data_IF_141786465933
#
_entry.id   IF_141786465933
#
_cell.length_a   1.000
_cell.length_b   1.000
_cell.length_c   1.000
_cell.angle_alpha   90.00
_cell.angle_beta   90.00
_cell.angle_gamma   90.00
#
_symmetry.space_group_name_H-M   'P 1'
#
loop_
_entity.id
_entity.type
_entity.pdbx_description
1 polymer ?
#
# COMPACT_ATOMS: atom_id res chain seq x y z
N UNK A 1 59.15 -13.87 60.26
CA UNK A 1 57.63 -14.03 61.05
C UNK A 1 57.20 -15.03 59.89
N UNK A 2 56.63 -15.71 60.14
CA UNK A 2 55.94 -17.17 59.33
C UNK A 2 54.61 -16.47 59.08
N UNK A 3 54.59 -16.54 57.62
CA UNK A 3 53.30 -16.94 57.23
C UNK A 3 53.04 -17.74 56.07
N UNK A 4 52.21 -19.08 56.50
CA UNK A 4 51.88 -20.28 55.82
C UNK A 4 50.47 -20.15 54.90
N UNK A 5 50.65 -19.94 53.72
CA UNK A 5 49.67 -20.19 52.67
C UNK A 5 49.36 -21.34 52.40
N UNK A 6 47.81 -21.75 53.12
CA UNK A 6 46.98 -23.10 52.49
C UNK A 6 46.07 -22.36 51.55
N UNK A 7 46.09 -22.97 50.32
CA UNK A 7 45.42 -22.29 49.16
C UNK A 7 44.67 -23.77 48.70
N UNK A 8 43.69 -23.47 49.05
CA UNK A 8 42.09 -24.59 49.25
C UNK A 8 42.11 -24.84 47.37
N UNK A 9 41.70 -25.96 46.86
CA UNK A 9 41.45 -27.15 45.99
C UNK A 9 40.33 -26.32 45.60
N UNK A 10 39.68 -26.04 44.53
CA UNK A 10 38.85 -25.91 43.44
C UNK A 10 38.04 -26.44 42.53
N UNK A 11 37.00 -27.11 42.75
CA UNK A 11 36.62 -28.24 42.18
C UNK A 11 35.82 -27.58 40.82
N UNK A 12 36.61 -28.16 39.40
CA UNK A 12 36.22 -27.02 38.56
C UNK A 12 34.59 -28.08 38.30
N UNK A 13 33.87 -26.91 38.36
CA UNK A 13 32.34 -27.31 37.96
C UNK A 13 32.42 -27.29 36.39
N UNK A 14 32.39 -27.77 35.36
CA UNK A 14 32.33 -27.75 33.76
C UNK A 14 30.93 -27.31 33.62
N UNK A 15 31.06 -26.01 33.33
CA UNK A 15 29.68 -25.66 32.84
C UNK A 15 29.58 -25.76 31.18
N UNK A 16 28.89 -26.20 30.77
CA UNK A 16 28.21 -26.79 29.46
C UNK A 16 27.77 -25.56 28.78
N UNK A 17 28.74 -24.96 28.37
CA UNK A 17 27.69 -23.44 27.52
C UNK A 17 27.03 -24.17 26.53
N UNK A 18 25.76 -24.60 26.74
CA UNK A 18 24.23 -24.35 25.85
C UNK A 18 24.09 -23.04 25.07
N UNK A 19 24.90 -22.88 23.80
CA UNK A 19 24.39 -21.80 23.02
C UNK A 19 23.41 -21.67 22.39
N UNK A 20 22.32 -21.03 23.01
CA UNK A 20 20.86 -20.91 22.67
C UNK A 20 20.93 -20.51 20.92
N UNK A 21 20.86 -21.44 20.22
CA UNK A 21 20.17 -20.95 18.92
C UNK A 21 19.06 -20.42 18.90
N UNK A 22 19.41 -18.89 19.07
CA UNK A 22 17.99 -18.03 18.47
C UNK A 22 17.32 -18.29 16.83
N UNK A 23 16.47 -19.24 17.66
CA UNK A 23 15.82 -19.54 16.68
C UNK A 23 14.89 -18.18 16.06
N UNK A 24 15.23 -17.16 15.11
CA UNK A 24 14.66 -16.16 14.68
C UNK A 24 13.56 -16.54 13.81
N UNK A 25 12.17 -16.32 14.47
CA UNK A 25 10.93 -16.31 13.83
C UNK A 25 11.24 -15.25 12.81
N UNK A 26 10.95 -15.93 11.42
CA UNK A 26 11.05 -15.41 9.82
C UNK A 26 9.60 -14.80 10.28
N UNK A 27 8.77 -13.46 10.53
CA UNK A 27 7.97 -12.80 10.66
C UNK A 27 7.73 -12.43 9.15
N UNK A 28 6.46 -12.19 8.81
CA UNK A 28 6.13 -12.14 7.31
C UNK A 28 5.67 -10.58 7.65
N UNK A 29 6.63 -9.67 6.51
CA UNK A 29 6.49 -7.90 6.58
C UNK A 29 4.55 -7.67 6.68
N UNK A 30 3.75 -6.41 6.65
CA UNK A 30 2.81 -6.17 6.60
C UNK A 30 2.71 -5.64 5.51
N UNK A 31 1.98 -5.77 4.46
CA UNK A 31 1.98 -4.80 3.20
C UNK A 31 0.78 -4.44 2.91
N UNK A 32 0.99 -2.67 3.16
CA UNK A 32 -0.38 -1.90 3.21
C UNK A 32 -0.33 -1.46 1.90
N UNK A 33 -1.90 -1.45 1.23
CA UNK A 33 -2.04 -0.93 0.04
C UNK A 33 -3.36 -0.30 0.36
N UNK A 34 -3.60 0.91 -0.53
CA UNK A 34 -4.88 1.65 -0.27
C UNK A 34 -5.41 2.41 -1.60
N UNK A 35 -6.49 1.92 -2.05
CA UNK A 35 -7.37 2.23 -2.69
C UNK A 35 -8.50 3.71 -2.85
N UNK A 36 -8.35 4.92 -3.23
CA UNK A 36 -8.75 6.12 -2.72
C UNK A 36 -9.69 6.20 -3.99
N UNK A 37 -11.12 5.93 -3.75
CA UNK A 37 -12.10 6.58 -5.16
C UNK A 37 -13.26 7.44 -5.06
N UNK A 38 -13.16 8.44 -6.06
CA UNK A 38 -13.60 9.76 -5.76
C UNK A 38 -14.42 9.99 -7.33
N UNK A 39 -15.53 10.11 -7.13
CA UNK A 39 -16.79 10.68 -8.39
C UNK A 39 -16.80 12.02 -8.53
N UNK A 40 -16.18 12.17 -9.56
CA UNK A 40 -16.57 13.95 -9.96
C UNK A 40 -17.55 13.74 -10.65
N UNK A 41 -19.07 14.60 -9.84
CA UNK A 41 -20.34 14.67 -10.50
C UNK A 41 -20.14 15.80 -12.18
N UNK A 42 -19.39 16.43 -11.71
CA UNK A 42 -19.28 17.25 -13.21
C UNK A 42 -18.91 17.16 -14.04
N UNK A 43 -17.52 15.88 -13.93
CA UNK A 43 -17.23 15.32 -15.37
C UNK A 43 -17.67 13.80 -15.67
N UNK A 44 -18.64 13.65 -14.71
CA UNK A 44 -18.74 11.93 -14.77
C UNK A 44 -17.76 11.32 -14.82
N UNK A 45 -16.36 11.91 -13.74
CA UNK A 45 -15.18 10.55 -13.71
C UNK A 45 -15.02 10.35 -12.87
N UNK A 46 -14.50 9.02 -12.89
CA UNK A 46 -13.98 8.32 -11.79
C UNK A 46 -12.46 8.40 -11.49
N UNK A 47 -12.16 8.89 -10.42
CA UNK A 47 -10.82 9.23 -9.79
C UNK A 47 -10.53 8.34 -9.05
N UNK A 48 -8.95 7.39 -9.17
CA UNK A 48 -8.84 6.07 -8.49
C UNK A 48 -7.55 6.71 -7.86
N UNK A 49 -6.78 6.77 -6.88
CA UNK A 49 -5.66 7.16 -6.03
C UNK A 49 -4.62 6.19 -5.64
N UNK A 50 -4.06 6.19 -5.85
CA UNK A 50 -3.03 4.80 -5.34
C UNK A 50 -1.37 5.36 -5.21
N UNK A 51 -0.91 5.39 -4.15
CA UNK A 51 0.05 6.40 -3.97
C UNK A 51 0.35 7.93 -4.44
N UNK A 52 1.22 8.10 -5.58
CA UNK A 52 1.56 9.22 -6.55
C UNK A 52 0.52 8.76 -7.92
N UNK A 53 -0.37 8.10 -7.97
CA UNK A 53 -1.04 7.95 -9.17
C UNK A 53 -2.67 8.67 -9.10
N UNK A 54 -2.50 8.80 -9.93
CA UNK A 54 -3.84 9.24 -10.38
C UNK A 54 -4.45 8.36 -11.03
N UNK A 55 -5.66 7.68 -11.30
CA UNK A 55 -6.24 6.75 -12.52
C UNK A 55 -7.82 7.70 -12.36
N UNK A 56 -7.93 8.21 -14.00
CA UNK A 56 -9.11 8.60 -14.11
C UNK A 56 -9.61 8.07 -15.18
N UNK A 57 -11.22 7.25 -14.83
CA UNK A 57 -12.00 6.05 -15.65
C UNK A 57 -13.10 7.38 -16.18
N UNK A 58 -13.46 7.53 -17.91
CA UNK A 58 -14.59 8.38 -18.31
C UNK A 58 -15.96 7.05 -17.72
N UNK A 59 -16.73 7.24 -16.80
CA UNK A 59 -17.62 6.15 -17.30
C UNK A 59 -19.21 6.38 -18.33
N UNK A 60 -19.43 5.18 -18.23
CA UNK A 60 -20.91 4.95 -19.37
C UNK A 60 -22.04 5.47 -18.37
N UNK A 61 -22.92 5.46 -19.36
CA UNK A 61 -24.08 6.32 -18.87
C UNK A 61 -24.90 5.01 -18.08
N UNK A 62 -24.65 4.14 -17.98
CA UNK A 62 -25.19 2.94 -16.77
C UNK A 62 -24.21 2.99 -16.06
N UNK A 63 -22.97 3.34 -16.02
CA UNK A 63 -21.70 3.18 -15.07
C UNK A 63 -22.12 3.96 -13.99
N UNK A 64 -22.37 5.62 -14.45
CA UNK A 64 -22.77 6.27 -13.78
C UNK A 64 -24.06 6.51 -12.89
N UNK A 65 -24.98 5.49 -13.31
CA UNK A 65 -26.31 5.24 -12.94
C UNK A 65 -25.93 4.72 -11.19
N UNK A 66 -24.85 3.60 -11.81
CA UNK A 66 -24.54 2.39 -10.91
C UNK A 66 -23.47 2.70 -9.26
N UNK A 67 -23.13 4.27 -9.76
CA UNK A 67 -22.14 4.60 -8.91
C UNK A 67 -22.77 5.55 -7.89
N UNK A 68 -24.13 5.30 -7.54
CA UNK A 68 -25.64 5.74 -6.87
C UNK A 68 -26.08 4.67 -5.79
N UNK A 69 -25.28 3.04 -6.33
CA UNK A 69 -25.54 2.55 -5.60
C UNK A 69 -24.62 1.95 -4.53
N UNK A 70 -24.82 0.82 -2.97
CA UNK A 70 -23.50 0.47 -2.59
C UNK A 70 -23.20 -0.64 -3.67
N UNK A 71 -24.01 -1.58 -4.28
CA UNK A 71 -23.71 -2.70 -4.75
C UNK A 71 -22.87 -2.61 -6.09
N UNK A 72 -23.94 -1.14 -7.03
CA UNK A 72 -23.16 -1.05 -8.00
C UNK A 72 -21.90 0.28 -8.15
N UNK A 73 -21.55 0.68 -6.89
CA UNK A 73 -20.45 1.09 -6.52
C UNK A 73 -19.21 0.21 -6.57
N UNK A 74 -19.70 -0.77 -5.33
CA UNK A 74 -18.45 -1.66 -5.46
C UNK A 74 -18.23 -2.77 -6.36
N UNK A 75 -19.23 -2.99 -7.20
CA UNK A 75 -18.99 -3.47 -8.35
C UNK A 75 -17.69 -2.54 -9.45
N UNK A 76 -18.06 -1.49 -9.94
CA UNK A 76 -17.17 -0.73 -10.32
C UNK A 76 -15.80 -0.53 -9.80
N UNK A 77 -15.49 -0.52 -8.75
CA UNK A 77 -14.62 -0.32 -7.60
C UNK A 77 -13.67 -1.46 -7.87
N UNK A 78 -14.08 -2.78 -7.92
CA UNK A 78 -13.40 -4.27 -8.18
C UNK A 78 -13.05 -4.11 -9.59
N UNK A 79 -14.17 -3.37 -10.59
CA UNK A 79 -13.61 -3.54 -12.21
C UNK A 79 -12.68 -2.51 -12.46
N UNK A 80 -12.58 -1.50 -11.72
CA UNK A 80 -11.38 -0.11 -12.15
C UNK A 80 -10.18 -0.94 -11.44
N UNK A 81 -9.78 -1.12 -10.46
CA UNK A 81 -8.93 -2.76 -9.70
C UNK A 81 -8.05 -3.40 -10.91
N UNK A 82 -8.99 -4.12 -11.22
CA UNK A 82 -8.85 -5.21 -12.65
C UNK A 82 -8.66 -4.56 -13.67
N UNK A 83 -8.78 -3.32 -14.30
CA UNK A 83 -7.78 -2.23 -14.92
C UNK A 83 -7.16 -1.64 -14.74
N UNK A 84 -6.79 -0.92 -13.66
CA UNK A 84 -5.76 -1.03 -13.72
C UNK A 84 -4.23 -1.52 -12.96
N UNK A 85 -4.55 -2.48 -12.86
CA UNK A 85 -3.66 -3.96 -12.66
C UNK A 85 -2.96 -4.55 -14.30
N UNK A 86 -4.37 -4.51 -15.14
CA UNK A 86 -4.19 -4.98 -16.72
C UNK A 86 -2.97 -3.70 -17.30
N UNK A 87 -2.77 -3.05 -16.67
CA UNK A 87 -1.67 -1.65 -17.14
C UNK A 87 -2.32 -1.38 -18.61
N UNK A 88 -3.11 -1.30 -18.81
CA UNK A 88 -4.14 -0.88 -20.04
C UNK A 88 -4.48 1.28 -19.37
N UNK A 89 -3.68 1.78 -19.94
CA UNK A 89 -3.34 3.52 -18.92
C UNK A 89 -2.64 3.90 -20.06
N UNK A 90 -2.96 5.63 -20.39
CA UNK A 90 -1.83 6.13 -20.77
C UNK A 90 -1.53 7.52 -20.37
N UNK A 91 -0.59 7.32 -19.73
CA UNK A 91 0.11 8.65 -19.00
C UNK A 91 -0.43 9.98 -19.84
N UNK A 92 -0.78 11.02 -18.90
CA UNK A 92 -1.42 12.12 -18.95
C UNK A 92 -0.71 13.51 -18.50
N UNK A 93 -0.88 14.59 -19.20
CA UNK A 93 -0.21 15.72 -18.29
C UNK A 93 -1.22 16.11 -17.51
N UNK A 94 -0.89 16.68 -16.16
CA UNK A 94 -1.27 17.57 -15.24
C UNK A 94 -2.38 18.74 -15.88
N UNK A 95 -1.63 19.70 -16.45
CA UNK A 95 -2.61 20.74 -17.20
C UNK A 95 -3.43 20.17 -18.08
N UNK A 96 -3.67 18.72 -18.89
CA UNK A 96 -4.48 18.59 -19.69
C UNK A 96 -5.81 18.17 -19.08
N UNK A 97 -5.93 18.25 -18.10
CA UNK A 97 -7.12 17.72 -17.58
C UNK A 97 -7.78 18.99 -16.82
N UNK A 98 -9.03 18.57 -16.57
CA UNK A 98 -10.15 19.42 -16.33
C UNK A 98 -10.10 19.54 -14.71
N UNK A 99 -9.77 21.22 -14.43
CA UNK A 99 -9.98 21.33 -13.23
C UNK A 99 -10.80 21.09 -11.74
N UNK A 100 -11.85 20.50 -12.30
CA UNK A 100 -12.81 19.45 -11.05
C UNK A 100 -12.16 17.80 -10.92
N UNK A 101 -11.08 17.23 -12.14
CA UNK A 101 -10.50 16.24 -11.86
C UNK A 101 -9.13 16.41 -11.46
N UNK A 102 -8.68 17.22 -11.79
CA UNK A 102 -6.85 18.09 -11.10
C UNK A 102 -7.60 18.02 -9.71
N UNK A 103 -8.49 18.55 -9.21
CA UNK A 103 -8.95 18.92 -7.81
C UNK A 103 -9.23 17.56 -7.37
N UNK A 104 -9.73 16.27 -8.24
CA UNK A 104 -9.98 15.13 -7.52
C UNK A 104 -8.78 14.41 -6.99
N UNK A 105 -7.89 14.60 -8.11
CA UNK A 105 -6.66 13.80 -8.10
C UNK A 105 -5.65 14.34 -6.87
N UNK A 106 -5.90 15.59 -6.56
CA UNK A 106 -5.46 15.94 -5.28
C UNK A 106 -3.74 16.82 -5.67
N UNK A 107 -3.36 17.53 -4.92
CA UNK A 107 -1.82 18.03 -4.81
C UNK A 107 -0.64 17.14 -5.02
N UNK A 108 -0.37 15.86 -4.32
CA UNK A 108 0.09 15.22 -3.95
C UNK A 108 0.65 14.08 -5.13
N UNK A 109 -0.37 14.66 -6.45
CA UNK A 109 0.16 13.41 -7.55
C UNK A 109 1.08 13.34 -8.32
N UNK A 110 2.12 12.73 -8.69
CA UNK A 110 3.08 12.67 -9.65
C UNK A 110 2.82 12.59 -10.93
N UNK A 111 1.82 10.93 -11.13
CA UNK A 111 1.53 10.55 -12.52
C UNK A 111 0.04 10.86 -12.65
N UNK A 112 -0.84 11.15 -13.47
CA UNK A 112 -1.51 11.11 -14.23
C UNK A 112 -2.10 10.21 -14.95
N UNK A 113 -3.11 9.61 -15.21
CA UNK A 113 -3.38 8.39 -16.28
C UNK A 113 -5.01 8.63 -16.86
N UNK A 114 -5.27 8.33 -17.90
CA UNK A 114 -7.10 8.10 -18.19
C UNK A 114 -6.61 6.54 -18.83
N UNK A 115 -7.59 5.75 -18.72
CA UNK A 115 -7.52 4.29 -19.00
C UNK A 115 -9.27 4.09 -18.86
N UNK A 116 -8.66 3.15 -20.39
CA UNK A 116 -9.51 2.81 -21.75
C UNK A 116 -10.47 1.85 -20.73
#
# INVERSE_FOLDING_TARGET
MKCIIILTIMVGLSYQMTTPHNIRTTHEPSVTQQYIFHYDYLTHKMVVHKDKNCYIFTLTDQERIDVHTDSGLTALEVQFLTRISANAHTEVTRISLESSVRTACGFNIQHFYTVA
#
